data_IF_161253325795
#
_entry.id   IF_161253325795
#
_cell.length_a   1.000
_cell.length_b   1.000
_cell.length_c   1.000
_cell.angle_alpha   90.00
_cell.angle_beta   90.00
_cell.angle_gamma   90.00
#
_symmetry.space_group_name_H-M   'P 1'
#
loop_
_entity.id
_entity.type
_entity.pdbx_description
1 polymer ?
#
# COMPACT_ATOMS: atom_id res chain seq x y z
N UNK A 1 26.99 48.84 23.80
CA UNK A 1 26.27 47.79 23.65
C UNK A 1 25.87 47.19 22.08
N UNK A 2 26.18 45.99 22.29
CA UNK A 2 26.17 44.82 21.03
C UNK A 2 24.13 44.93 20.60
N UNK A 3 24.08 46.01 19.73
CA UNK A 3 22.62 45.31 18.77
C UNK A 3 22.34 44.15 18.68
N UNK A 4 21.91 43.11 19.24
CA UNK A 4 21.07 42.26 18.64
C UNK A 4 20.22 42.22 17.65
N UNK A 5 21.36 42.06 16.24
CA UNK A 5 19.95 41.82 15.16
C UNK A 5 19.52 40.80 14.74
N UNK A 6 18.07 40.87 15.95
CA UNK A 6 16.47 39.87 15.28
C UNK A 6 15.77 40.40 14.39
N UNK A 7 15.79 39.50 13.55
CA UNK A 7 15.27 39.84 12.31
C UNK A 7 13.96 40.09 12.80
N UNK A 8 12.56 40.51 11.88
CA UNK A 8 11.28 40.36 12.70
C UNK A 8 10.63 39.40 11.63
N UNK A 9 9.48 38.66 12.11
CA UNK A 9 9.59 37.77 10.67
C UNK A 9 8.95 37.97 9.92
N UNK A 10 8.75 38.92 9.30
CA UNK A 10 8.32 39.43 7.76
C UNK A 10 10.04 39.35 7.16
N UNK A 11 11.01 39.71 7.57
CA UNK A 11 12.39 39.53 7.24
C UNK A 11 13.05 38.20 7.01
N UNK A 12 11.91 36.97 7.79
CA UNK A 12 12.89 35.69 8.00
C UNK A 12 12.54 35.05 6.39
N UNK A 13 13.50 33.78 5.76
CA UNK A 13 13.16 33.06 4.83
C UNK A 13 12.29 32.28 5.37
N UNK A 14 11.61 30.97 4.52
CA UNK A 14 11.27 30.28 4.61
C UNK A 14 11.02 29.06 5.84
N UNK A 15 13.03 29.16 5.47
CA UNK A 15 13.51 27.73 6.47
C UNK A 15 13.88 28.58 7.84
N UNK A 16 13.98 30.03 8.23
CA UNK A 16 13.94 30.79 9.81
C UNK A 16 12.88 30.21 10.06
N UNK A 17 11.55 30.63 9.07
CA UNK A 17 9.78 30.11 9.50
C UNK A 17 9.71 28.81 9.97
N UNK A 18 10.28 27.54 9.26
CA UNK A 18 9.95 26.35 9.64
C UNK A 18 10.86 26.03 11.16
N UNK A 19 12.28 26.74 11.00
CA UNK A 19 13.34 26.31 11.90
C UNK A 19 12.79 27.08 13.60
N UNK A 20 12.14 28.01 13.51
CA UNK A 20 11.53 28.71 14.68
C UNK A 20 10.18 28.88 15.11
N UNK A 21 9.25 28.00 14.13
CA UNK A 21 8.13 28.79 14.48
C UNK A 21 7.32 26.96 14.49
N UNK A 22 7.22 26.64 13.28
CA UNK A 22 6.68 25.34 12.70
C UNK A 22 7.18 23.88 13.44
N UNK A 23 8.71 24.01 13.15
CA UNK A 23 8.98 22.89 14.03
C UNK A 23 8.85 22.72 15.72
N UNK A 24 9.16 23.53 16.46
CA UNK A 24 8.57 23.99 17.43
C UNK A 24 7.33 23.19 17.77
N UNK A 25 6.40 24.06 16.92
CA UNK A 25 5.17 23.69 17.15
C UNK A 25 4.67 22.45 17.06
N UNK A 26 5.63 21.72 15.64
CA UNK A 26 5.07 20.12 15.58
C UNK A 26 5.86 19.12 16.65
N UNK A 27 6.60 19.71 17.08
CA UNK A 27 8.03 18.84 18.30
C UNK A 27 6.87 18.92 19.68
N UNK A 28 6.38 20.16 19.81
CA UNK A 28 5.45 19.86 21.02
C UNK A 28 4.65 19.09 21.27
N UNK A 29 3.67 18.04 20.43
CA UNK A 29 2.72 17.44 19.94
C UNK A 29 2.85 15.67 19.29
N UNK A 30 4.32 15.96 18.69
CA UNK A 30 4.94 14.77 18.47
C UNK A 30 6.23 14.73 18.43
N UNK A 31 6.49 13.37 18.37
CA UNK A 31 7.99 12.43 18.53
C UNK A 31 8.33 12.89 17.62
N UNK A 32 9.79 13.29 17.35
CA UNK A 32 10.58 13.79 16.11
C UNK A 32 11.18 12.79 15.47
N UNK A 33 10.71 11.26 16.08
CA UNK A 33 11.00 10.42 15.16
C UNK A 33 9.74 9.68 14.18
N UNK A 34 8.41 10.40 14.26
CA UNK A 34 7.45 10.50 13.13
C UNK A 34 7.43 11.68 12.68
N UNK A 35 8.09 12.35 12.57
CA UNK A 35 8.61 13.69 11.47
C UNK A 35 9.36 13.55 10.13
N UNK A 36 9.27 13.69 9.19
CA UNK A 36 10.35 13.49 8.06
C UNK A 36 10.28 14.98 7.33
N UNK A 37 11.53 15.60 7.29
CA UNK A 37 11.59 16.66 6.25
C UNK A 37 12.12 16.57 5.01
N UNK A 38 12.34 17.62 4.39
CA UNK A 38 12.75 17.11 2.53
C UNK A 38 14.14 16.75 2.28
N UNK A 39 15.03 15.95 3.27
CA UNK A 39 16.30 15.16 3.15
C UNK A 39 15.88 14.27 3.08
N UNK A 40 14.40 13.13 4.10
CA UNK A 40 14.92 12.11 3.38
C UNK A 40 13.89 11.50 2.31
N UNK A 41 14.45 10.36 1.18
CA UNK A 41 14.30 9.76 0.36
C UNK A 41 12.51 9.40 0.24
N UNK A 42 11.65 9.75 1.11
CA UNK A 42 10.62 9.31 1.78
C UNK A 42 9.68 10.39 1.00
N UNK A 43 10.49 11.57 1.49
CA UNK A 43 9.78 12.87 0.54
C UNK A 43 9.39 13.13 -0.53
N UNK A 44 10.75 12.66 -1.39
CA UNK A 44 10.61 12.58 -2.73
C UNK A 44 9.51 11.85 -3.46
N UNK A 45 8.80 12.38 -4.30
CA UNK A 45 7.64 11.99 -5.48
C UNK A 45 7.56 13.09 -6.44
N UNK A 46 7.86 12.43 -7.93
CA UNK A 46 7.61 13.22 -8.64
C UNK A 46 5.94 12.69 -9.53
N UNK A 47 5.31 13.49 -10.18
CA UNK A 47 4.00 13.19 -11.14
C UNK A 47 3.87 12.17 -12.47
N UNK A 48 4.90 11.60 -11.82
CA UNK A 48 5.17 10.42 -12.65
C UNK A 48 5.25 10.78 -14.42
N UNK A 49 5.60 11.92 -14.87
CA UNK A 49 5.22 12.63 -16.33
C UNK A 49 7.16 12.26 -16.64
N UNK A 50 6.73 11.72 -17.54
CA UNK A 50 8.15 11.36 -18.26
C UNK A 50 8.78 12.73 -19.39
N UNK A 51 9.25 13.40 -19.62
CA UNK A 51 9.67 14.61 -20.32
C UNK A 51 10.69 13.60 -21.57
N UNK A 52 10.12 13.79 -22.42
CA UNK A 52 11.15 13.33 -23.72
C UNK A 52 11.88 14.74 -24.19
N UNK A 53 12.93 14.94 -24.12
CA UNK A 53 13.84 16.31 -24.91
C UNK A 53 14.77 15.26 -25.83
N UNK A 54 14.26 15.49 -26.82
CA UNK A 54 14.74 14.14 -28.07
C UNK A 54 14.37 13.37 -28.20
N UNK A 55 15.73 12.46 -28.29
CA UNK A 55 15.87 10.91 -27.73
C UNK A 55 15.80 10.78 -26.45
N UNK A 56 16.17 11.53 -25.44
CA UNK A 56 16.46 11.30 -24.18
C UNK A 56 15.61 11.21 -22.55
N UNK A 57 15.00 10.37 -22.35
CA UNK A 57 13.76 10.13 -21.50
C UNK A 57 14.66 10.95 -20.48
N UNK A 58 14.04 12.11 -19.82
CA UNK A 58 14.45 12.90 -18.30
C UNK A 58 12.50 12.79 -17.08
N UNK A 59 13.05 12.44 -16.32
CA UNK A 59 12.07 12.48 -15.31
C UNK A 59 12.30 13.90 -14.39
N UNK A 60 11.05 14.61 -14.80
CA UNK A 60 10.91 16.12 -14.30
C UNK A 60 11.71 15.49 -12.34
N UNK A 61 12.10 17.16 -12.23
CA UNK A 61 12.66 17.12 -10.64
C UNK A 61 11.72 16.63 -9.53
N UNK A 62 12.23 15.58 -8.83
CA UNK A 62 11.36 15.53 -8.03
C UNK A 62 11.09 16.31 -7.11
N UNK A 63 9.02 16.07 -6.67
CA UNK A 63 8.83 17.25 -5.52
C UNK A 63 9.61 16.83 -4.35
N UNK A 64 8.82 17.63 -3.60
CA UNK A 64 9.48 17.37 -1.89
C UNK A 64 8.50 18.31 -0.66
N UNK A 65 8.28 17.30 0.11
CA UNK A 65 7.18 18.20 1.14
C UNK A 65 8.07 18.48 2.26
N UNK A 66 7.79 19.70 2.75
CA UNK A 66 8.38 20.25 3.80
C UNK A 66 8.44 19.34 5.05
N UNK A 67 7.63 18.96 5.27
CA UNK A 67 7.19 17.77 6.38
C UNK A 67 6.36 16.63 6.01
N UNK A 68 6.61 15.83 6.36
CA UNK A 68 5.65 13.88 6.46
C UNK A 68 5.41 14.13 7.58
N UNK A 69 4.51 13.52 8.00
CA UNK A 69 4.06 13.11 9.43
C UNK A 69 3.21 11.65 9.18
N UNK A 70 4.17 10.94 10.75
CA UNK A 70 3.71 9.61 10.02
C UNK A 70 3.15 9.01 11.44
N UNK A 71 2.32 8.05 11.80
CA UNK A 71 1.58 7.99 12.57
C UNK A 71 2.43 6.56 13.01
N UNK A 72 2.90 5.71 12.30
CA UNK A 72 4.23 4.85 12.48
C UNK A 72 4.76 4.94 10.81
N UNK A 73 5.51 3.69 10.84
CA UNK A 73 6.70 3.49 9.53
C UNK A 73 5.50 3.35 8.33
N UNK A 74 4.88 2.77 8.04
CA UNK A 74 3.98 2.79 7.02
C UNK A 74 2.84 3.85 6.91
N UNK A 75 2.65 4.00 7.81
CA UNK A 75 0.98 5.06 7.48
C UNK A 75 1.46 7.09 7.66
N UNK A 76 1.65 7.60 6.63
CA UNK A 76 1.89 8.77 6.76
C UNK A 76 0.21 9.22 6.99
N UNK A 77 0.17 10.26 8.16
CA UNK A 77 -1.36 11.13 8.80
C UNK A 77 -1.26 12.85 7.62
N UNK A 78 -0.10 13.18 7.71
CA UNK A 78 -0.36 14.47 7.57
C UNK A 78 1.05 14.98 6.82
N UNK A 79 0.82 15.85 5.82
CA UNK A 79 1.76 16.67 5.11
C UNK A 79 1.58 18.05 5.72
N UNK A 80 2.64 18.82 5.78
CA UNK A 80 2.88 20.53 5.96
C UNK A 80 3.76 20.80 5.37
N UNK A 81 3.36 21.85 4.44
CA UNK A 81 4.01 22.77 3.82
C UNK A 81 4.41 24.11 4.47
N UNK A 82 5.16 25.07 4.23
CA UNK A 82 5.58 25.81 4.83
C UNK A 82 6.34 27.15 4.04
N UNK A 83 5.48 28.65 4.34
CA UNK A 83 5.92 29.43 3.80
C UNK A 83 6.24 30.72 4.65
N UNK A 84 7.06 31.39 3.99
CA UNK A 84 7.45 32.75 4.36
C UNK A 84 6.64 33.70 5.40
N UNK A 85 6.34 34.47 6.42
CA UNK A 85 5.48 35.34 6.87
C UNK A 85 5.36 36.37 5.57
N UNK A 86 5.49 36.41 4.73
CA UNK A 86 4.74 37.85 3.97
C UNK A 86 3.67 36.94 3.03
N UNK A 87 3.46 35.51 3.38
CA UNK A 87 2.54 34.96 2.34
C UNK A 87 1.01 34.46 3.82
N UNK A 88 -0.21 34.42 3.11
CA UNK A 88 -1.25 34.18 4.42
C UNK A 88 -0.73 32.86 4.47
N UNK A 89 -1.27 32.44 5.49
CA UNK A 89 -1.53 30.91 5.98
C UNK A 89 -2.22 29.90 5.07
N UNK A 90 -2.86 30.21 4.13
CA UNK A 90 -3.56 29.56 3.43
C UNK A 90 -2.77 28.98 1.80
N UNK A 91 -1.22 30.16 1.95
CA UNK A 91 -0.95 30.30 0.75
C UNK A 91 -0.01 28.88 0.66
N UNK A 92 -0.32 28.12 -0.56
CA UNK A 92 0.37 26.81 -0.93
C UNK A 92 -0.78 25.81 -0.75
N UNK A 93 -1.58 25.76 -0.31
CA UNK A 93 -2.47 24.71 -0.14
C UNK A 93 -3.32 23.72 -1.25
N UNK A 94 -2.96 24.40 -2.52
CA UNK A 94 -2.72 23.47 -3.60
C UNK A 94 -2.16 23.02 -3.81
N UNK A 95 -0.50 23.09 -3.44
CA UNK A 95 0.55 22.31 -3.49
C UNK A 95 0.28 21.61 -2.56
N UNK A 96 -0.20 21.79 -1.27
CA UNK A 96 -0.20 20.66 0.16
C UNK A 96 -1.29 19.74 -0.49
N UNK A 97 -2.38 19.84 -0.79
CA UNK A 97 -3.25 19.07 -1.45
C UNK A 97 -3.09 18.02 -2.67
N UNK A 98 -2.10 18.50 -3.59
CA UNK A 98 -1.05 17.91 -4.94
C UNK A 98 -0.64 16.70 -4.29
N UNK A 99 0.05 17.12 -2.88
CA UNK A 99 1.42 15.99 -2.52
C UNK A 99 0.18 15.09 -1.50
N UNK A 100 -0.65 15.77 -0.91
CA UNK A 100 -1.10 15.00 0.14
C UNK A 100 -2.30 13.75 -1.28
N UNK A 101 -3.32 13.96 -2.03
CA UNK A 101 -3.43 13.08 -2.99
C UNK A 101 -2.02 12.31 -3.29
N UNK A 102 -1.30 12.52 -4.01
CA UNK A 102 -0.02 11.54 -4.48
C UNK A 102 0.34 10.84 -2.77
N UNK A 103 0.43 11.00 -1.97
CA UNK A 103 0.83 10.61 -0.65
C UNK A 103 0.13 9.88 0.21
N UNK A 104 -1.19 10.08 -0.60
CA UNK A 104 -2.71 9.22 -0.04
C UNK A 104 -2.48 9.48 1.85
N UNK A 105 -2.55 11.49 2.11
CA UNK A 105 -2.79 11.14 3.57
C UNK A 105 -4.36 11.39 3.81
N UNK A 106 -4.60 11.55 4.70
CA UNK A 106 -5.75 12.32 4.96
C UNK A 106 -5.98 13.51 5.57
N UNK A 107 -5.05 14.09 6.31
CA UNK A 107 -4.96 15.72 6.08
C UNK A 107 -3.30 16.65 5.47
N UNK A 108 -4.15 17.69 5.17
CA UNK A 108 -2.34 18.53 4.61
C UNK A 108 -2.71 20.12 5.43
N UNK A 109 -1.75 20.34 5.53
CA UNK A 109 -1.16 21.79 6.66
C UNK A 109 -0.61 22.94 5.49
N UNK A 110 -1.06 24.28 5.91
CA UNK A 110 0.17 25.06 5.06
C UNK A 110 0.17 25.92 6.51
N UNK A 111 1.71 27.09 6.59
CA UNK A 111 1.67 27.72 7.67
C UNK A 111 2.60 28.59 7.92
N UNK A 112 2.54 29.88 7.28
CA UNK A 112 3.24 31.42 7.66
C UNK A 112 4.02 31.23 9.00
N UNK A 113 4.10 30.39 10.03
CA UNK A 113 4.51 30.74 11.30
C UNK A 113 3.51 31.34 12.33
N UNK A 114 2.53 32.00 12.17
CA UNK A 114 1.67 32.70 12.44
C UNK A 114 0.17 31.59 12.94
N UNK A 115 -0.02 30.77 12.17
CA UNK A 115 -1.35 29.39 12.27
C UNK A 115 -1.15 29.00 11.30
N UNK A 116 -1.42 27.22 11.57
CA UNK A 116 -2.24 26.39 11.01
C UNK A 116 -3.08 26.56 10.10
N UNK A 117 -3.23 26.50 8.68
CA UNK A 117 -4.48 26.22 8.13
C UNK A 117 -4.56 25.01 7.12
N UNK A 118 -5.58 23.82 8.04
CA UNK A 118 -5.96 22.48 7.64
C UNK A 118 -6.88 22.38 6.15
N UNK A 119 -6.55 21.27 5.57
CA UNK A 119 -7.76 20.12 4.89
C UNK A 119 -7.45 19.02 5.57
N UNK A 120 -8.97 19.21 5.28
CA UNK A 120 -9.29 17.57 6.19
C UNK A 120 -10.15 16.87 4.62
N UNK A 121 -9.13 15.92 4.21
CA UNK A 121 -9.74 15.50 2.82
C UNK A 121 -11.18 14.02 3.54
N UNK A 122 -11.24 13.96 4.55
CA UNK A 122 -12.29 13.14 5.04
C UNK A 122 -13.40 13.77 5.34
N UNK A 123 -13.94 14.70 5.77
CA UNK A 123 -14.74 15.52 5.74
C UNK A 123 -14.73 16.49 4.21
N UNK A 124 -13.85 17.06 3.68
CA UNK A 124 -13.72 18.34 2.99
C UNK A 124 -14.06 19.30 3.45
N UNK A 125 -13.83 19.54 4.76
CA UNK A 125 -13.86 20.42 5.88
C UNK A 125 -12.17 21.77 5.60
N UNK A 126 -12.25 22.89 6.07
CA UNK A 126 -10.61 23.50 6.11
C UNK A 126 -10.88 24.38 7.01
N UNK A 127 -9.90 24.61 8.29
CA UNK A 127 -10.14 25.53 9.14
C UNK A 127 -8.44 25.98 9.26
N UNK A 128 -8.44 27.21 9.89
CA UNK A 128 -7.06 27.77 10.62
C UNK A 128 -7.15 27.59 11.98
N UNK A 129 -6.47 27.38 12.31
CA UNK A 129 -5.96 27.62 14.22
C UNK A 129 -4.88 28.12 14.41
N UNK A 130 -4.43 28.20 15.80
CA UNK A 130 -2.67 28.58 16.70
C UNK A 130 -2.10 27.71 16.12
N UNK A 131 -0.71 28.13 16.29
CA UNK A 131 0.57 26.92 16.00
C UNK A 131 0.32 26.09 17.22
N UNK A 132 -0.12 26.40 18.75
CA UNK A 132 0.17 25.62 20.02
C UNK A 132 -1.29 24.68 19.75
N UNK A 133 -1.87 24.77 18.70
CA UNK A 133 -3.37 24.15 18.78
C UNK A 133 -3.00 22.59 17.61
N UNK A 134 -2.17 22.25 17.18
CA UNK A 134 -1.81 21.53 16.10
C UNK A 134 -1.59 19.90 16.91
N UNK A 135 -3.07 19.34 16.21
CA UNK A 135 -3.74 17.97 16.95
C UNK A 135 -2.03 16.88 16.31
N UNK A 136 -2.17 16.10 18.01
CA UNK A 136 -1.27 14.99 18.05
C UNK A 136 -1.40 13.76 16.91
N UNK A 137 -0.45 12.98 17.01
CA UNK A 137 -0.45 11.85 15.97
C UNK A 137 -2.33 11.15 16.57
N UNK A 138 -2.51 10.52 17.63
CA UNK A 138 -3.49 9.77 17.91
C UNK A 138 -4.99 11.09 17.78
N UNK A 139 -4.98 12.06 17.88
CA UNK A 139 -6.18 12.72 17.54
C UNK A 139 -6.59 12.80 16.13
N UNK A 140 -5.66 12.81 15.45
CA UNK A 140 -5.66 12.80 13.41
C UNK A 140 -6.12 11.41 13.22
N UNK A 141 -5.15 10.33 13.97
CA UNK A 141 -5.42 8.86 13.75
C UNK A 141 -6.98 8.94 14.27
N UNK A 142 -7.21 9.30 14.86
CA UNK A 142 -9.06 8.86 15.51
C UNK A 142 -9.73 9.53 15.04
N UNK A 143 -9.45 11.15 14.51
CA UNK A 143 -10.61 11.48 13.25
C UNK A 143 -10.60 10.90 12.06
N UNK A 144 -9.34 10.54 11.48
CA UNK A 144 -9.32 9.93 9.82
C UNK A 144 -10.11 7.86 10.11
N UNK A 145 -10.11 7.54 11.40
CA UNK A 145 -10.92 6.29 11.36
C UNK A 145 -11.86 6.52 11.97
N UNK A 146 -12.56 7.38 12.58
CA UNK A 146 -13.67 7.69 13.17
C UNK A 146 -13.78 6.79 14.31
N UNK A 147 -13.18 7.04 15.14
CA UNK A 147 -12.96 6.51 16.73
C UNK A 147 -12.87 7.45 17.46
N UNK A 148 -12.63 7.36 18.93
CA UNK A 148 -12.37 8.22 20.12
C UNK A 148 -11.15 7.76 20.70
N UNK A 149 -10.45 8.86 20.79
CA UNK A 149 -9.04 8.99 20.85
C UNK A 149 -8.76 8.46 22.22
N UNK A 150 -9.88 8.20 23.51
CA UNK A 150 -9.45 7.34 24.80
C UNK A 150 -9.14 5.76 24.09
N UNK A 151 -10.04 5.49 23.36
CA UNK A 151 -10.06 3.96 22.31
C UNK A 151 -8.44 3.84 21.98
N UNK A 152 -7.47 4.44 21.26
CA UNK A 152 -6.60 4.21 20.86
C UNK A 152 -5.33 4.87 22.14
N UNK A 153 -5.15 5.61 22.91
CA UNK A 153 -4.52 5.67 24.19
C UNK A 153 -4.73 4.41 25.31
N UNK A 154 -6.27 3.97 25.17
CA UNK A 154 -6.18 2.52 26.25
C UNK A 154 -5.11 1.48 25.90
N UNK A 155 -4.76 1.41 24.59
CA UNK A 155 -4.20 0.00 23.58
C UNK A 155 -2.99 0.96 23.61
N UNK A 156 -2.24 1.57 23.47
CA UNK A 156 -0.63 2.05 23.86
C UNK A 156 -0.38 1.75 25.30
N UNK A 157 -1.38 1.76 26.25
CA UNK A 157 -1.27 1.49 27.51
C UNK A 157 -1.28 -0.26 28.39
N UNK A 158 -2.05 -0.87 27.12
CA UNK A 158 -2.53 -2.38 27.65
C UNK A 158 -1.10 -2.87 27.66
N UNK A 159 -1.06 -3.06 29.09
CA UNK A 159 -0.36 -4.27 29.72
C UNK A 159 0.68 -5.11 29.24
N UNK A 160 1.85 -4.68 29.87
CA UNK A 160 3.14 -6.01 29.94
C UNK A 160 2.50 -6.92 30.99
N UNK A 161 2.65 -8.27 30.14
CA UNK A 161 2.14 -9.59 30.67
C UNK A 161 3.33 -10.01 31.23
N UNK A 162 3.43 -10.43 32.54
CA UNK A 162 4.84 -11.03 32.90
C UNK A 162 4.17 -12.74 33.06
N UNK A 163 4.66 -13.97 31.74
CA UNK A 163 4.77 -15.19 31.89
C UNK A 163 5.86 -15.94 32.40
N UNK A 164 5.93 -16.20 33.36
CA UNK A 164 6.92 -17.10 34.00
C UNK A 164 8.41 -16.58 34.35
N UNK A 165 8.28 -15.23 34.84
CA UNK A 165 9.35 -14.37 35.44
C UNK A 165 10.14 -13.47 34.02
N UNK A 166 9.32 -13.55 33.16
CA UNK A 166 10.00 -12.99 31.55
C UNK A 166 9.12 -11.76 31.24
N UNK A 167 9.67 -10.56 31.68
CA UNK A 167 8.96 -9.60 30.68
C UNK A 167 9.14 -9.76 28.98
N UNK A 168 7.82 -10.08 28.42
CA UNK A 168 6.70 -10.78 27.53
C UNK A 168 6.42 -9.19 26.94
N UNK A 169 6.38 -8.45 26.49
CA UNK A 169 5.75 -7.49 26.13
C UNK A 169 4.95 -7.88 24.90
N UNK A 170 3.58 -8.57 25.06
CA UNK A 170 2.66 -8.70 24.00
C UNK A 170 1.59 -7.49 23.59
N UNK A 171 2.25 -7.05 22.07
CA UNK A 171 1.26 -5.79 21.94
C UNK A 171 0.39 -6.43 21.36
N UNK A 172 -0.75 -6.99 22.34
CA UNK A 172 -2.20 -6.63 21.72
C UNK A 172 -3.09 -6.10 20.75
N UNK A 173 -2.97 -6.76 19.77
CA UNK A 173 -3.64 -5.49 18.53
C UNK A 173 -5.01 -5.31 19.01
N UNK A 174 -5.28 -4.11 19.28
CA UNK A 174 -6.43 -3.16 19.62
C UNK A 174 -7.57 -4.00 18.66
N UNK A 175 -7.63 -4.44 17.36
CA UNK A 175 -8.19 -4.72 16.53
C UNK A 175 -7.72 -5.56 15.32
N UNK A 176 -7.96 -6.66 14.52
CA UNK A 176 -7.47 -6.77 14.00
C UNK A 176 -7.04 -6.51 12.60
N UNK A 177 -7.77 -5.05 12.36
CA UNK A 177 -7.35 -4.19 11.29
C UNK A 177 -6.11 -3.34 11.48
N UNK A 178 -5.79 -2.85 12.74
CA UNK A 178 -4.45 -2.42 13.67
C UNK A 178 -3.37 -2.88 13.64
N UNK A 179 -3.58 -4.37 13.65
CA UNK A 179 -2.16 -5.43 13.64
C UNK A 179 -1.74 -4.94 12.25
N UNK A 180 -3.20 -5.21 11.50
CA UNK A 180 -2.96 -5.62 9.85
C UNK A 180 -2.01 -4.42 8.90
N UNK A 181 -2.58 -3.05 9.16
CA UNK A 181 -2.23 -1.75 9.00
C UNK A 181 -0.98 -1.45 10.02
N UNK A 182 -0.79 -1.45 11.05
CA UNK A 182 0.81 -1.79 11.46
C UNK A 182 1.86 -2.24 11.16
N UNK A 183 1.26 -3.91 10.80
CA UNK A 183 2.45 -4.26 10.52
C UNK A 183 3.45 -3.80 9.30
N UNK A 184 4.94 -3.65 9.87
CA UNK A 184 5.54 -2.88 9.04
C UNK A 184 6.31 -3.48 6.97
N UNK A 185 6.27 -2.41 6.59
CA UNK A 185 6.55 -2.78 4.94
C UNK A 185 8.24 -3.82 5.11
N UNK A 186 8.21 -4.96 4.41
CA UNK A 186 9.71 -5.39 4.66
C UNK A 186 10.72 -4.81 3.75
N UNK A 187 11.73 -4.48 4.93
CA UNK A 187 12.76 -3.52 4.63
C UNK A 187 14.19 -4.63 4.97
N UNK A 188 14.71 -5.67 4.09
CA UNK A 188 15.39 -6.42 4.13
C UNK A 188 16.89 -5.20 3.87
N UNK A 189 17.96 -5.79 3.94
CA UNK A 189 19.49 -5.43 3.43
C UNK A 189 19.82 -4.84 1.83
N UNK A 190 19.09 -5.02 1.00
CA UNK A 190 18.93 -5.21 -0.38
C UNK A 190 17.80 -4.80 -1.12
N UNK A 191 16.44 -4.33 -0.15
CA UNK A 191 15.06 -3.93 -0.45
C UNK A 191 15.31 -2.51 -0.80
N UNK A 192 14.87 -1.70 -1.67
CA UNK A 192 14.52 -0.15 -2.16
C UNK A 192 12.80 -0.21 -0.99
N UNK A 193 13.07 1.12 0.13
CA UNK A 193 11.50 1.16 0.24
C UNK A 193 10.95 1.97 -1.24
N UNK A 194 9.06 1.27 -0.46
CA UNK A 194 8.25 1.53 -1.49
C UNK A 194 7.98 3.04 -2.31
N UNK A 195 7.90 3.02 -3.28
CA UNK A 195 7.65 3.83 -3.92
C UNK A 195 6.09 4.87 -3.45
N UNK A 196 5.95 5.94 -3.50
CA UNK A 196 4.68 6.28 -3.07
C UNK A 196 3.57 5.74 -3.54
N UNK A 197 3.36 5.88 -4.98
CA UNK A 197 2.10 5.02 -5.01
C UNK A 197 2.01 3.37 -5.10
N UNK A 198 3.04 2.90 -4.92
CA UNK A 198 3.33 1.73 -4.49
C UNK A 198 3.10 1.24 -3.04
N UNK A 199 3.49 1.94 -2.14
CA UNK A 199 3.26 2.17 -0.83
C UNK A 199 1.16 2.95 -0.79
N UNK A 200 1.06 3.72 -1.35
CA UNK A 200 -0.52 3.62 -1.42
C UNK A 200 -1.42 2.37 -2.09
N UNK A 201 -0.90 2.18 -2.95
CA UNK A 201 -1.62 0.43 -3.53
C UNK A 201 -1.38 -0.46 -2.42
N UNK A 202 -0.35 -0.53 -1.41
CA UNK A 202 -0.50 -1.77 -0.41
C UNK A 202 -1.24 -1.35 0.73
N UNK A 203 -1.43 -0.07 0.99
CA UNK A 203 -1.73 0.46 2.34
C UNK A 203 -3.58 0.38 1.78
N UNK A 204 -3.89 1.06 0.81
CA UNK A 204 -5.24 0.67 0.26
C UNK A 204 -5.65 -0.41 0.00
N UNK A 205 -4.61 -1.33 -0.50
CA UNK A 205 -5.28 -3.14 -0.52
C UNK A 205 -5.64 -3.39 0.89
N UNK A 206 -4.55 -3.38 1.82
CA UNK A 206 -4.70 -3.74 3.13
C UNK A 206 -5.84 -3.28 3.66
N UNK A 207 -5.73 -2.07 3.81
CA UNK A 207 -7.30 -1.64 4.52
C UNK A 207 -8.52 -2.08 3.90
N UNK A 208 -8.64 -2.40 2.70
CA UNK A 208 -9.86 -2.95 1.91
C UNK A 208 -10.16 -4.30 2.41
N UNK A 209 -8.68 -5.17 2.41
CA UNK A 209 -8.93 -6.59 3.18
C UNK A 209 -9.20 -6.51 4.79
N UNK A 210 -8.86 -5.10 5.58
CA UNK A 210 -9.50 -5.03 6.84
C UNK A 210 -10.84 -4.85 7.01
N UNK A 211 -11.24 -4.67 6.38
CA UNK A 211 -12.95 -3.66 5.82
C UNK A 211 -13.31 -5.26 5.09
N UNK A 212 -12.84 -6.91 5.54
CA UNK A 212 -13.92 -7.67 4.79
C UNK A 212 -14.09 -7.69 3.35
N UNK A 213 -13.24 -6.78 2.67
CA UNK A 213 -13.25 -7.05 0.43
C UNK A 213 -12.87 -8.05 0.14
N UNK A 214 -13.80 -8.90 -0.50
CA UNK A 214 -13.07 -10.01 -0.88
C UNK A 214 -12.41 -9.99 -2.46
N UNK A 215 -12.61 -8.71 -3.23
CA UNK A 215 -12.50 -8.87 -4.00
C UNK A 215 -11.40 -7.47 -4.30
N UNK A 216 -10.14 -7.14 -5.51
CA UNK A 216 -10.05 -6.57 -5.21
C UNK A 216 -9.14 -5.96 -6.62
N UNK A 217 -9.10 -4.81 -7.00
CA UNK A 217 -8.37 -4.73 -8.52
C UNK A 217 -6.98 -3.65 -8.18
N UNK A 218 -5.95 -4.35 -8.53
CA UNK A 218 -5.05 -3.14 -8.25
C UNK A 218 -4.18 -2.92 -10.19
N UNK A 219 -4.45 -1.57 -10.59
CA UNK A 219 -4.48 -1.40 -11.41
C UNK A 219 -2.76 -0.81 -11.45
N UNK A 220 -2.02 -0.96 -12.44
CA UNK A 220 -0.55 -0.35 -12.18
C UNK A 220 0.04 -0.57 -13.31
N UNK A 221 0.53 0.39 -13.96
CA UNK A 221 1.50 0.30 -15.90
C UNK A 221 2.34 -0.57 -15.18
N UNK A 222 2.98 -1.07 -17.07
CA UNK A 222 4.27 -1.81 -16.55
C UNK A 222 5.42 -1.07 -16.40
N UNK A 223 6.34 -1.65 -15.35
CA UNK A 223 7.68 -1.24 -14.89
C UNK A 223 7.39 -0.41 -13.69
N UNK A 224 6.00 -0.53 -13.12
CA UNK A 224 5.83 0.15 -12.18
C UNK A 224 6.26 -0.25 -11.10
N UNK A 225 6.61 -1.69 -10.93
CA UNK A 225 6.78 -2.64 -9.82
C UNK A 225 5.75 -3.64 -9.28
N UNK A 226 4.84 -4.28 -10.21
CA UNK A 226 3.75 -4.80 -9.72
C UNK A 226 4.01 -6.16 -8.63
N UNK A 227 5.03 -6.70 -8.91
CA UNK A 227 5.54 -7.95 -8.75
C UNK A 227 6.17 -7.46 -7.16
N UNK A 228 6.74 -6.53 -6.61
CA UNK A 228 7.34 -5.80 -5.54
C UNK A 228 6.23 -5.34 -4.69
N UNK A 229 4.90 -4.46 -5.18
CA UNK A 229 3.70 -4.72 -4.87
C UNK A 229 3.09 -5.75 -4.39
N UNK A 230 2.63 -6.73 -4.99
CA UNK A 230 2.21 -7.93 -4.56
C UNK A 230 3.10 -8.43 -3.19
N UNK A 231 4.42 -8.58 -3.43
CA UNK A 231 5.46 -9.01 -2.78
C UNK A 231 5.16 -8.26 -1.01
N UNK A 232 4.95 -6.74 -1.08
CA UNK A 232 4.71 -6.20 0.09
C UNK A 232 3.21 -6.67 0.66
N UNK A 233 2.38 -6.53 -0.20
CA UNK A 233 1.44 -7.65 0.00
C UNK A 233 1.58 -8.53 0.86
N UNK A 234 1.55 -9.26 0.36
CA UNK A 234 2.02 -10.85 0.55
C UNK A 234 2.32 -11.27 2.23
N UNK A 235 3.91 -10.31 2.01
CA UNK A 235 4.33 -10.38 3.03
C UNK A 235 3.96 -9.54 4.71
N UNK A 236 3.04 -8.56 4.31
CA UNK A 236 2.57 -8.14 5.51
C UNK A 236 1.16 -8.99 5.70
N UNK A 237 0.43 -9.20 5.03
CA UNK A 237 -0.73 -10.28 5.51
C UNK A 237 -0.20 -11.39 6.28
N UNK A 238 0.87 -11.92 5.80
CA UNK A 238 1.63 -13.57 6.13
C UNK A 238 2.29 -12.96 7.74
N UNK A 239 2.89 -12.00 7.75
CA UNK A 239 3.79 -11.27 9.39
C UNK A 239 2.33 -11.08 10.41
N UNK A 240 1.56 -10.28 9.49
CA UNK A 240 0.54 -10.09 10.42
C UNK A 240 -0.74 -11.29 11.00
N UNK A 241 -0.73 -12.39 10.19
CA UNK A 241 -0.97 -13.61 10.41
C UNK A 241 -2.48 -13.61 10.14
N UNK A 242 -2.66 -12.14 9.41
CA UNK A 242 -3.69 -11.87 8.41
C UNK A 242 -4.33 -13.35 7.46
N UNK A 243 -3.46 -13.46 6.87
CA UNK A 243 -3.55 -14.67 5.86
C UNK A 243 -2.34 -15.36 6.18
N UNK A 244 -2.37 -16.85 5.74
CA UNK A 244 -1.73 -18.10 5.90
C UNK A 244 -1.45 -18.87 4.77
N UNK A 245 -2.11 -18.88 4.05
CA UNK A 245 -2.49 -19.55 2.26
C UNK A 245 -2.63 -18.51 1.26
N UNK A 246 -1.37 -18.57 0.39
CA UNK A 246 -1.57 -17.56 -0.07
C UNK A 246 -1.76 -18.46 -1.76
N UNK A 247 -2.10 -18.16 -2.81
CA UNK A 247 -2.13 -18.50 -4.37
C UNK A 247 -1.61 -17.86 -4.96
N UNK A 248 -0.91 -17.72 -5.86
CA UNK A 248 -0.53 -16.55 -6.66
C UNK A 248 -0.17 -17.27 -8.32
N UNK A 249 -1.38 -17.00 -8.93
CA UNK A 249 -1.30 -17.27 -10.39
C UNK A 249 -0.84 -15.92 -11.25
N UNK A 250 0.03 -17.19 -11.50
CA UNK A 250 0.93 -16.27 -13.21
C UNK A 250 0.96 -16.74 -14.70
N UNK A 251 0.94 -15.83 -15.49
CA UNK A 251 0.82 -15.62 -16.91
C UNK A 251 1.53 -16.95 -17.64
N UNK A 252 3.05 -16.70 -17.49
CA UNK A 252 3.84 -17.59 -18.02
C UNK A 252 5.24 -17.80 -16.64
N UNK A 253 5.64 -19.60 -17.11
CA UNK A 253 6.51 -19.68 -15.89
C UNK A 253 8.03 -18.89 -16.05
N UNK A 254 8.46 -18.58 -17.02
CA UNK A 254 9.69 -17.42 -16.93
C UNK A 254 9.30 -16.20 -16.02
N UNK A 255 7.87 -15.96 -15.69
CA UNK A 255 7.75 -15.08 -14.83
C UNK A 255 7.58 -15.27 -13.52
N UNK A 256 7.12 -16.62 -13.18
CA UNK A 256 6.99 -16.94 -11.84
C UNK A 256 8.72 -17.18 -11.20
N UNK A 257 9.66 -18.02 -12.37
CA UNK A 257 10.94 -17.74 -11.31
C UNK A 257 11.36 -16.41 -11.06
N UNK A 258 11.53 -15.71 -12.54
CA UNK A 258 12.00 -14.47 -11.72
C UNK A 258 11.21 -13.68 -10.70
N UNK A 259 9.74 -14.22 -10.83
CA UNK A 259 9.27 -13.60 -9.51
C UNK A 259 9.83 -13.87 -8.01
N UNK A 260 10.05 -15.26 -7.95
CA UNK A 260 10.45 -16.04 -6.52
C UNK A 260 11.54 -15.38 -6.64
N UNK A 261 12.75 -15.69 -7.42
CA UNK A 261 13.85 -15.39 -7.36
C UNK A 261 14.57 -13.58 -7.07
N UNK A 262 13.31 -12.91 -7.57
CA UNK A 262 13.60 -11.85 -7.62
C UNK A 262 12.60 -11.09 -6.29
N UNK A 263 11.77 -10.29 -6.36
CA UNK A 263 11.12 -9.80 -5.42
C UNK A 263 10.83 -10.58 -4.01
N UNK A 264 10.03 -11.88 -4.05
CA UNK A 264 9.37 -13.02 -3.30
C UNK A 264 10.92 -13.46 -2.54
N UNK A 265 11.79 -13.36 -3.15
CA UNK A 265 13.19 -14.14 -2.59
C UNK A 265 13.26 -14.17 -1.08
N UNK A 266 12.71 -13.26 -0.52
CA UNK A 266 12.97 -13.47 1.07
C UNK A 266 11.90 -14.17 1.80
N UNK A 267 9.92 -14.82 0.87
CA UNK A 267 10.13 -15.72 1.14
C UNK A 267 10.51 -17.03 0.62
N UNK A 268 11.25 -17.27 0.32
CA UNK A 268 11.78 -18.17 -0.65
C UNK A 268 11.69 -20.09 0.48
N UNK A 269 11.86 -20.07 1.68
CA UNK A 269 11.54 -20.84 2.41
C UNK A 269 10.32 -21.62 2.55
N UNK A 270 9.13 -20.20 2.26
CA UNK A 270 7.60 -20.36 2.44
C UNK A 270 7.41 -20.78 1.23
N UNK A 271 7.65 -20.62 0.09
CA UNK A 271 7.12 -21.15 -1.32
C UNK A 271 7.46 -22.02 -1.79
N UNK A 272 5.97 -22.55 -2.37
CA UNK A 272 6.01 -23.50 -3.55
C UNK A 272 5.42 -23.71 -4.71
N UNK A 273 6.34 -24.30 -5.97
CA UNK A 273 6.01 -23.43 -7.20
C UNK A 273 4.94 -25.16 -7.41
N UNK A 274 3.86 -25.15 -7.83
CA UNK A 274 2.99 -26.15 -7.98
C UNK A 274 3.52 -27.07 -9.21
N UNK A 275 3.04 -28.07 -9.43
CA UNK A 275 3.41 -29.09 -10.47
C UNK A 275 2.67 -29.71 -10.36
N UNK A 276 1.16 -30.05 -10.99
CA UNK A 276 0.71 -30.98 -10.48
C UNK A 276 1.05 -32.93 -11.17
N UNK A 277 1.86 -33.12 -11.82
CA UNK A 277 2.54 -34.06 -12.27
C UNK A 277 3.53 -34.94 -11.29
N UNK A 278 4.23 -34.10 -10.77
CA UNK A 278 5.52 -34.35 -9.42
C UNK A 278 5.02 -34.22 -8.05
N UNK A 279 3.21 -33.51 -8.21
CA UNK A 279 3.09 -33.52 -6.40
C UNK A 279 3.13 -34.43 -5.47
N UNK A 280 3.31 -34.31 -4.40
CA UNK A 280 3.20 -35.51 -2.82
C UNK A 280 2.52 -34.76 -2.20
N UNK A 281 1.46 -35.05 -2.12
CA UNK A 281 -0.72 -34.70 -1.73
C UNK A 281 -0.20 -34.68 -0.06
N UNK A 282 1.31 -35.33 0.39
CA UNK A 282 1.07 -35.03 2.01
C UNK A 282 2.33 -34.04 2.61
N UNK A 283 2.74 -33.62 1.36
CA UNK A 283 3.78 -32.32 1.33
C UNK A 283 3.36 -30.97 1.17
N UNK A 284 2.71 -31.09 0.43
CA UNK A 284 2.10 -29.71 -0.52
C UNK A 284 1.48 -28.74 0.38
N UNK A 285 0.68 -29.25 1.85
CA UNK A 285 0.88 -28.10 2.49
C UNK A 285 1.42 -27.27 3.44
N UNK A 286 2.71 -27.91 3.71
CA UNK A 286 3.59 -27.42 4.37
C UNK A 286 4.24 -25.58 4.14
N UNK A 287 3.85 -25.59 2.77
CA UNK A 287 4.02 -24.58 2.56
C UNK A 287 3.26 -23.19 2.88
N UNK A 288 3.60 -21.89 2.54
CA UNK A 288 2.73 -20.45 2.98
C UNK A 288 2.29 -19.81 1.72
N UNK A 289 2.69 -19.83 0.34
CA UNK A 289 2.60 -18.99 -0.63
C UNK A 289 2.84 -20.59 -1.71
N UNK A 290 1.71 -20.17 -2.98
CA UNK A 290 2.16 -21.10 -3.98
C UNK A 290 1.70 -20.60 -4.96
N UNK A 291 2.80 -20.71 -5.96
CA UNK A 291 3.11 -20.53 -6.97
C UNK A 291 2.23 -21.33 -8.29
N UNK A 292 1.04 -21.05 -8.97
CA UNK A 292 1.12 -21.80 -10.35
C UNK A 292 0.86 -21.02 -11.41
N UNK A 293 0.92 -21.45 -12.77
CA UNK A 293 0.56 -21.19 -13.82
C UNK A 293 -0.99 -21.07 -14.11
N UNK A 294 -1.64 -20.12 -15.04
CA UNK A 294 -3.16 -20.52 -15.23
C UNK A 294 -2.97 -21.31 -16.55
N UNK A 295 -2.09 -21.10 -17.49
CA UNK A 295 -1.70 -21.98 -18.91
C UNK A 295 -0.65 -23.01 -18.66
N UNK A 296 -0.92 -24.32 -17.25
CA UNK A 296 0.23 -25.35 -17.36
C UNK A 296 -0.18 -26.33 -17.88
N UNK A 297 -1.25 -26.61 -19.10
CA UNK A 297 -1.82 -28.01 -19.34
C UNK A 297 -1.18 -28.25 -20.56
N UNK A 298 -0.50 -27.42 -21.63
CA UNK A 298 -0.11 -28.01 -23.05
C UNK A 298 1.06 -26.97 -23.58
N UNK A 299 2.03 -27.25 -22.67
CA UNK A 299 3.61 -26.86 -23.46
C UNK A 299 4.40 -28.24 -23.82
N UNK A 300 3.30 -29.21 -23.97
CA UNK A 300 3.81 -30.14 -25.28
C UNK A 300 3.20 -30.33 -26.23
N UNK A 301 2.51 -29.98 -27.27
CA UNK A 301 1.87 -30.15 -28.27
C UNK A 301 1.71 -29.05 -29.10
N UNK A 302 2.07 -27.66 -28.89
CA UNK A 302 1.68 -26.75 -30.13
C UNK A 302 2.46 -24.95 -29.93
N UNK A 303 3.51 -25.20 -30.70
CA UNK A 303 4.77 -24.40 -31.37
C UNK A 303 3.36 -23.31 -32.42
N UNK A 304 2.90 -22.36 -32.29
CA UNK A 304 2.53 -21.96 -33.29
C UNK A 304 1.27 -21.26 -33.73
N UNK A 305 0.01 -22.02 -32.98
CA UNK A 305 -1.77 -21.82 -33.66
C UNK A 305 -2.00 -21.14 -32.25
N UNK A 306 -2.76 -20.41 -32.18
CA UNK A 306 -3.87 -20.33 -31.50
C UNK A 306 -5.29 -20.99 -31.55
N UNK A 307 -4.93 -21.90 -30.81
CA UNK A 307 -5.59 -22.99 -30.75
C UNK A 307 -7.16 -22.19 -29.71
N UNK A 308 -8.18 -22.46 -29.89
CA UNK A 308 -9.21 -22.34 -28.75
C UNK A 308 -8.94 -23.55 -27.90
N UNK A 309 -9.26 -23.78 -26.55
CA UNK A 309 -9.72 -24.44 -25.39
C UNK A 309 -10.72 -24.95 -25.16
N UNK A 310 -10.91 -26.04 -25.25
CA UNK A 310 -12.47 -26.95 -24.81
C UNK A 310 -12.42 -26.71 -23.56
N UNK A 311 -13.97 -26.25 -23.23
CA UNK A 311 -14.46 -26.30 -22.03
C UNK A 311 -13.85 -27.53 -20.66
N UNK A 312 -13.33 -28.69 -21.28
CA UNK A 312 -13.44 -29.62 -20.86
C UNK A 312 -11.80 -30.11 -20.49
N UNK A 313 -10.72 -29.35 -21.24
CA UNK A 313 -9.83 -28.69 -20.67
C UNK A 313 -9.73 -27.71 -19.97
N UNK A 314 -10.49 -27.25 -19.66
CA UNK A 314 -10.93 -26.23 -18.51
C UNK A 314 -10.86 -26.80 -17.13
N UNK A 315 -12.34 -27.84 -17.10
CA UNK A 315 -12.50 -28.43 -16.47
C UNK A 315 -11.79 -29.31 -15.73
N UNK A 316 -10.78 -30.04 -16.55
CA UNK A 316 -9.67 -30.99 -16.07
C UNK A 316 -8.78 -30.13 -15.39
N UNK A 317 -8.12 -28.91 -15.51
CA UNK A 317 -7.14 -28.07 -14.66
C UNK A 317 -8.29 -27.73 -13.72
N UNK A 318 -8.92 -27.26 -12.97
CA UNK A 318 -10.20 -27.35 -12.28
C UNK A 318 -10.07 -28.28 -11.24
N UNK A 319 -10.32 -29.61 -11.94
CA UNK A 319 -10.52 -30.68 -11.47
C UNK A 319 -8.65 -30.95 -10.29
N UNK A 320 -7.97 -30.65 -10.97
CA UNK A 320 -6.74 -31.07 -10.34
C UNK A 320 -6.56 -30.42 -9.42
N UNK A 321 -6.93 -29.06 -9.06
CA UNK A 321 -7.17 -28.22 -7.82
C UNK A 321 -7.98 -28.89 -7.08
N UNK A 322 -9.25 -29.07 -7.45
CA UNK A 322 -9.99 -29.64 -6.16
C UNK A 322 -9.39 -31.07 -5.77
N UNK A 323 -8.43 -32.05 -6.46
CA UNK A 323 -7.45 -33.06 -5.72
C UNK A 323 -7.06 -32.66 -4.83
N UNK A 324 -6.02 -31.79 -5.00
CA UNK A 324 -4.99 -31.60 -4.30
C UNK A 324 -5.37 -30.90 -2.94
N UNK A 325 -6.34 -29.62 -3.22
CA UNK A 325 -6.76 -28.74 -2.08
C UNK A 325 -8.87 -28.79 -1.88
N UNK A 326 -8.82 -27.92 -0.93
CA UNK A 326 -10.12 -27.89 -0.13
C UNK A 326 -10.51 -26.95 -0.56
N UNK A 327 -11.67 -26.43 -0.55
CA UNK A 327 -12.21 -24.78 -1.08
C UNK A 327 -11.55 -23.94 -0.04
N UNK A 328 -11.58 -24.03 0.88
CA UNK A 328 -10.84 -23.45 2.44
C UNK A 328 -9.46 -22.93 2.43
N UNK A 329 -8.95 -24.04 1.37
CA UNK A 329 -7.10 -24.17 1.41
C UNK A 329 -6.47 -22.65 1.60
N UNK A 330 -6.74 -22.18 0.40
CA UNK A 330 -6.44 -20.93 -0.31
C UNK A 330 -7.36 -19.81 1.09
N UNK A 331 -6.75 -18.90 1.43
CA UNK A 331 -7.38 -17.48 2.35
C UNK A 331 -6.78 -16.23 1.29
N UNK A 332 -5.95 -16.04 0.43
CA UNK A 332 -5.83 -15.19 -0.42
C UNK A 332 -5.25 -15.93 -1.74
N UNK A 333 -5.86 -15.19 -2.75
CA UNK A 333 -5.29 -15.57 -3.79
C UNK A 333 -5.07 -14.26 -5.09
N UNK A 334 -3.49 -14.22 -5.65
CA UNK A 334 -3.29 -13.29 -6.68
C UNK A 334 -3.10 -13.39 -8.23
N UNK A 335 -3.68 -13.06 -8.90
CA UNK A 335 -3.73 -13.02 -10.16
C UNK A 335 -3.26 -12.07 -10.74
N UNK A 336 -1.98 -12.67 -11.37
CA UNK A 336 -0.53 -11.56 -12.01
C UNK A 336 -1.86 -11.29 -13.75
N UNK A 337 -1.59 -10.03 -14.09
CA UNK A 337 -2.04 -9.68 -15.56
C UNK A 337 -3.65 -10.01 -15.66
N UNK A 338 -3.94 -10.02 -15.14
CA UNK A 338 -5.57 -10.14 -15.41
C UNK A 338 -6.55 -9.98 -15.56
N UNK A 339 -5.60 -8.91 -17.25
CA UNK A 339 -6.47 -8.74 -18.20
C UNK A 339 -6.37 -9.41 -19.22
N UNK A 340 -4.90 -10.36 -19.40
CA UNK A 340 -4.42 -11.12 -20.36
C UNK A 340 -5.31 -12.27 -20.63
N UNK A 341 -5.79 -12.67 -21.67
CA UNK A 341 -6.51 -13.65 -22.07
C UNK A 341 -7.58 -13.50 -22.99
N UNK A 342 -7.91 -14.42 -23.79
CA UNK A 342 -9.04 -14.60 -24.40
C UNK A 342 -10.06 -14.60 -23.47
N UNK A 343 -11.58 -14.46 -24.21
CA UNK A 343 -12.96 -14.61 -23.05
C UNK A 343 -12.67 -16.05 -22.54
N UNK A 344 -11.99 -17.24 -22.97
CA UNK A 344 -12.29 -18.49 -22.43
C UNK A 344 -11.03 -18.74 -21.69
N UNK A 345 -9.74 -18.09 -21.30
CA UNK A 345 -8.69 -17.74 -20.32
C UNK A 345 -9.16 -16.91 -19.46
N UNK A 346 -10.46 -15.88 -19.20
CA UNK A 346 -10.81 -15.29 -18.63
C UNK A 346 -12.16 -16.49 -18.17
N UNK A 347 -12.56 -17.49 -18.06
CA UNK A 347 -13.11 -18.56 -17.94
C UNK A 347 -12.31 -19.36 -16.61
N UNK A 348 -11.28 -19.68 -17.24
CA UNK A 348 -10.19 -20.96 -16.76
C UNK A 348 -10.03 -20.21 -15.63
N UNK A 349 -9.26 -18.84 -14.92
CA UNK A 349 -8.91 -18.77 -13.81
C UNK A 349 -9.81 -18.51 -13.12
N UNK A 350 -11.41 -18.12 -13.62
CA UNK A 350 -12.77 -17.44 -13.16
C UNK A 350 -13.22 -19.16 -12.27
N UNK A 351 -13.14 -20.10 -13.29
CA UNK A 351 -13.45 -21.20 -12.31
C UNK A 351 -12.96 -21.32 -11.01
N UNK A 352 -10.91 -21.19 -11.28
CA UNK A 352 -10.35 -21.16 -10.11
C UNK A 352 -10.93 -20.94 -8.97
N UNK A 353 -10.76 -19.16 -9.30
CA UNK A 353 -11.49 -18.34 -8.32
C UNK A 353 -12.38 -19.21 -7.23
N UNK A 354 -14.03 -19.13 -8.64
CA UNK A 354 -15.33 -19.33 -8.17
C UNK A 354 -15.27 -21.03 -7.01
N UNK A 355 -14.34 -21.92 -7.11
CA UNK A 355 -13.88 -22.47 -6.57
C UNK A 355 -13.53 -22.48 -5.02
N UNK A 356 -12.61 -21.55 -4.81
CA UNK A 356 -11.77 -20.91 -3.55
C UNK A 356 -12.97 -19.71 -3.39
N UNK A 357 -13.95 -19.57 -3.63
CA UNK A 357 -14.76 -18.22 -3.17
C UNK A 357 -14.77 -17.69 -1.78
N UNK A 358 -13.87 -18.69 -0.63
CA UNK A 358 -14.06 -18.06 0.44
C UNK A 358 -12.44 -17.32 0.94
N UNK A 359 -11.92 -17.07 -0.18
CA UNK A 359 -10.74 -16.43 -0.70
C UNK A 359 -10.53 -14.98 -0.74
N UNK A 360 -9.83 -14.06 -0.03
CA UNK A 360 -9.70 -12.92 -0.75
C UNK A 360 -9.35 -13.25 -2.08
N UNK A 361 -9.43 -12.23 -3.09
CA UNK A 361 -9.27 -12.24 -4.50
C UNK A 361 -8.32 -10.55 -5.07
N UNK A 362 -6.94 -10.87 -5.25
CA UNK A 362 -6.92 -9.80 -5.75
C UNK A 362 -5.85 -9.72 -7.03
N UNK A 363 -6.97 -9.06 -8.76
CA UNK A 363 -6.31 -8.93 -9.77
C UNK A 363 -5.45 -8.20 -9.89
N UNK A 364 -4.05 -7.89 -10.60
CA UNK A 364 -3.46 -7.15 -10.78
C UNK A 364 -3.10 -6.75 -12.26
N UNK A 365 -3.18 -5.71 -12.66
CA UNK A 365 -3.11 -5.27 -14.22
C UNK A 365 -2.75 -3.78 -14.69
N UNK A 366 -1.75 -4.05 -15.67
CA UNK A 366 -1.39 -2.95 -16.34
C UNK A 366 -2.40 -2.23 -17.48
N UNK A 367 -3.13 -2.92 -17.31
CA UNK A 367 -4.78 -1.87 -18.60
C UNK A 367 -5.57 -2.74 -18.40
N UNK A 368 -6.46 -2.15 -17.35
CA UNK A 368 -8.16 -2.75 -16.60
C UNK A 368 -8.87 -2.46 -17.63
N UNK A 369 -10.18 -3.88 -18.16
CA UNK A 369 -10.92 -4.07 -19.50
C UNK A 369 -12.18 -2.77 -18.40
N UNK A 370 -12.65 -1.78 -19.16
CA UNK A 370 -13.82 -0.85 -18.74
C UNK A 370 -14.93 -1.77 -19.13
N UNK A 371 -15.54 -2.25 -18.57
CA UNK A 371 -17.02 -2.59 -18.97
C UNK A 371 -17.89 -1.62 -19.00
N UNK A 372 -18.44 -1.90 -20.12
CA UNK A 372 -19.55 -0.64 -20.30
C UNK A 372 -20.72 -0.78 -19.68
N UNK A 373 -20.53 -0.13 -19.08
CA UNK A 373 -21.86 -0.71 -18.01
C UNK A 373 -23.53 0.07 -19.18
N UNK A 374 -23.84 -1.29 -19.44
CA UNK A 374 -25.14 -0.91 -20.22
C UNK A 374 -26.38 -0.19 -19.16
N UNK A 375 -26.31 1.28 -19.98
CA UNK A 375 -27.45 2.07 -18.99
C UNK A 375 -29.22 0.80 -18.95
N UNK A 376 -28.92 0.78 -17.53
CA UNK A 376 -30.03 0.38 -17.01
C UNK A 376 -31.07 1.43 -17.33
N UNK A 377 -31.98 1.27 -18.12
CA UNK A 377 -33.42 1.78 -18.50
C UNK A 377 -34.22 1.72 -17.39
N UNK A 378 -33.80 2.99 -17.09
CA UNK A 378 -35.24 3.32 -15.77
C UNK A 378 -36.81 3.02 -16.40
N UNK A 379 -36.90 2.38 -15.22
CA UNK A 379 -38.41 1.60 -15.70
C UNK A 379 -39.49 3.03 -15.74
N UNK A 380 -40.74 2.89 -16.08
CA UNK A 380 -41.83 3.59 -16.73
C UNK A 380 -42.20 4.43 -15.82
#
# INVERSE_FOLDING_TARGET
MATSYILTKSEMTEEDIKLQYITPALLAKWDSKKITMETAPVNNFTDGKVLIKGNVPSRDKGKRCDYVLWYNKGTPLAIVEAKDNNHSTSFGMQQAISYGIMMNVPFVYTSNGDSFFEHDFTTGLEKEFPLSEFPTADELYARWKGVDVEKIVEVENRERYTIDGESKVYDVPLCFEEKLLNTPFYSGSNCYPPRYYQRNAVNRTLEAIAKQKTRILIAMATGTGKTYTAFQIVWRLLESGTKKKVLYLADRNNLVDQTINGDFKPLEKLIHKINFQKEDKSKISAYQVYFALYQQLDSAKRKGEDVEETEEEIEAEVSKYKEFFKPDFFDLIIVDECHRGSAKADSRWRKILDYFSGATQIGMTATPKETKYKKIEKPP
#
